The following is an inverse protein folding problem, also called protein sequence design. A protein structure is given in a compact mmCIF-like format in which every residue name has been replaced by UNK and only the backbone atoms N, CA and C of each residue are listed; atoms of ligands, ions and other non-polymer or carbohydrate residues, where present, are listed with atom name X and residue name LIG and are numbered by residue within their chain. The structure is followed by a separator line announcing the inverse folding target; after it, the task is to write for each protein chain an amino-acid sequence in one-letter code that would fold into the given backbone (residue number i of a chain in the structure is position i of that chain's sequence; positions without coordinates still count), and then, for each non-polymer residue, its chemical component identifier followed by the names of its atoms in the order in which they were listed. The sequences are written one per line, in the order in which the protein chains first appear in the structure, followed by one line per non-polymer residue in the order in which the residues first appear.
data_IF_288213743722
#
_entry.id   IF_288213743722
#
_cell.length_a   1.000
_cell.length_b   1.000
_cell.length_c   1.000
_cell.angle_alpha   90.00
_cell.angle_beta   90.00
_cell.angle_gamma   90.00
#
_symmetry.space_group_name_H-M   'P 1'
#
loop_
_entity.id
_entity.type
_entity.pdbx_description
1 polymer ?
#
# COMPACT_ATOMS: atom_id res chain seq x y z
N UNK A 1 26.53 -13.31 -3.78
CA UNK A 1 25.61 -14.61 -3.62
C UNK A 1 24.63 -13.58 -2.98
N UNK A 2 24.68 -14.02 -1.29
CA UNK A 2 23.24 -13.55 -0.31
C UNK A 2 22.47 -11.95 -1.24
N UNK A 3 22.74 -11.27 -1.84
CA UNK A 3 21.93 -10.07 -1.97
C UNK A 3 21.51 -10.18 -3.40
N UNK A 4 21.75 -11.51 -4.14
CA UNK A 4 21.03 -11.63 -5.33
C UNK A 4 20.45 -12.92 -5.64
N UNK A 5 20.28 -13.49 -4.61
CA UNK A 5 18.95 -14.56 -4.97
C UNK A 5 18.00 -15.26 -3.73
N UNK A 6 17.45 -15.56 -3.24
CA UNK A 6 16.63 -16.08 -1.80
C UNK A 6 17.06 -17.15 -1.43
N UNK A 7 16.61 -17.50 -0.40
CA UNK A 7 17.01 -18.72 0.39
C UNK A 7 15.95 -19.44 -0.05
N UNK A 8 16.19 -20.75 -0.16
CA UNK A 8 15.48 -22.24 -0.80
C UNK A 8 14.36 -21.83 0.42
N UNK A 9 14.12 -21.36 1.67
CA UNK A 9 13.34 -22.11 2.92
C UNK A 9 12.74 -20.75 3.44
N UNK A 10 12.64 -19.62 3.29
CA UNK A 10 12.69 -18.64 3.19
C UNK A 10 12.61 -17.34 2.16
N UNK A 11 11.62 -16.15 2.53
CA UNK A 11 11.18 -15.15 1.85
C UNK A 11 12.52 -14.36 1.55
N UNK A 12 13.29 -14.16 3.15
CA UNK A 12 14.42 -13.23 2.63
C UNK A 12 15.92 -13.97 3.90
N UNK A 13 17.05 -13.72 3.42
CA UNK A 13 18.14 -14.29 3.95
C UNK A 13 17.92 -13.39 5.82
N UNK A 14 17.89 -14.53 6.66
CA UNK A 14 18.53 -14.04 7.99
C UNK A 14 20.21 -14.24 7.85
N UNK A 15 20.52 -13.37 8.82
CA UNK A 15 21.71 -13.10 9.35
C UNK A 15 22.85 -14.47 9.41
N UNK A 16 21.60 -15.14 10.27
CA UNK A 16 22.33 -16.90 10.39
C UNK A 16 22.75 -17.82 8.86
N UNK A 17 21.03 -17.94 8.52
CA UNK A 17 21.57 -18.40 7.20
C UNK A 17 22.49 -17.84 5.95
N UNK A 18 22.63 -16.78 6.04
CA UNK A 18 23.68 -15.63 5.18
C UNK A 18 24.81 -16.20 6.13
N UNK A 19 25.54 -15.87 6.89
CA UNK A 19 26.88 -16.74 7.73
C UNK A 19 26.87 -18.11 6.65
N UNK A 20 26.18 -18.98 6.92
CA UNK A 20 26.13 -20.06 6.46
C UNK A 20 26.95 -20.69 5.00
N UNK A 21 25.74 -19.59 4.18
CA UNK A 21 26.20 -19.59 2.86
C UNK A 21 27.39 -19.07 2.53
N UNK A 22 27.47 -18.29 3.38
CA UNK A 22 28.89 -17.24 2.90
C UNK A 22 30.29 -17.44 3.48
N UNK A 23 30.58 -18.52 4.30
CA UNK A 23 31.09 -18.53 5.30
C UNK A 23 31.42 -17.91 6.27
N UNK A 24 30.98 -16.72 6.70
CA UNK A 24 31.32 -15.75 7.23
C UNK A 24 30.98 -16.01 8.73
N UNK A 25 31.44 -15.21 9.48
CA UNK A 25 30.90 -15.53 11.07
C UNK A 25 29.53 -14.57 11.17
N UNK A 26 29.07 -14.37 11.75
CA UNK A 26 27.33 -14.28 12.07
C UNK A 26 27.93 -12.40 12.28
N UNK A 27 28.26 -12.63 13.38
CA UNK A 27 29.20 -10.68 13.13
C UNK A 27 29.79 -9.93 12.34
N UNK A 28 30.06 -10.92 11.83
CA UNK A 28 30.70 -9.86 10.16
C UNK A 28 30.03 -9.92 9.24
N UNK A 29 28.94 -10.59 8.93
CA UNK A 29 27.43 -10.75 8.11
C UNK A 29 26.46 -9.67 8.75
N UNK A 30 26.20 -9.52 10.34
CA UNK A 30 25.63 -8.14 10.69
C UNK A 30 26.64 -6.64 10.34
N UNK A 31 27.29 -6.81 10.27
CA UNK A 31 28.45 -5.60 10.49
C UNK A 31 28.03 -5.04 9.00
N UNK A 32 28.53 -5.64 8.22
CA UNK A 32 28.20 -5.76 6.62
C UNK A 32 26.85 -5.27 6.32
N UNK A 33 25.65 -5.75 6.92
CA UNK A 33 24.46 -5.54 6.51
C UNK A 33 24.23 -4.03 7.07
N UNK A 34 24.87 -3.74 8.50
CA UNK A 34 24.47 -2.61 9.06
C UNK A 34 25.29 -1.46 8.05
N UNK A 35 26.67 -2.27 8.24
CA UNK A 35 27.30 -0.95 7.46
C UNK A 35 26.81 -0.04 6.10
N UNK A 36 26.03 -1.01 5.28
CA UNK A 36 25.33 -0.88 4.03
C UNK A 36 24.63 -0.58 3.84
N UNK A 37 23.43 -0.98 5.33
CA UNK A 37 22.17 -0.14 5.05
C UNK A 37 21.32 -1.40 4.87
N UNK A 38 21.79 -2.60 4.43
CA UNK A 38 21.04 -3.47 4.16
C UNK A 38 19.77 -4.00 4.69
N UNK A 39 18.29 -3.60 4.54
CA UNK A 39 17.15 -4.16 5.76
C UNK A 39 16.37 -5.16 4.84
N UNK A 40 17.41 -6.31 4.47
CA UNK A 40 16.86 -7.44 3.81
C UNK A 40 14.81 -7.96 4.08
N UNK A 41 14.82 -7.55 5.32
CA UNK A 41 12.82 -7.83 5.90
C UNK A 41 12.31 -6.51 5.49
N UNK A 42 12.94 -5.69 4.71
CA UNK A 42 11.98 -4.51 4.74
C UNK A 42 11.86 -3.98 3.27
N UNK A 43 11.02 -4.70 2.41
CA UNK A 43 10.08 -3.89 0.98
C UNK A 43 9.62 -2.62 1.18
N UNK A 44 9.65 -2.18 0.66
CA UNK A 44 8.84 -0.51 0.15
C UNK A 44 8.36 -0.53 -2.10
N UNK A 45 6.98 -0.84 -1.60
CA UNK A 45 6.55 -0.56 -2.65
C UNK A 45 6.24 0.66 -3.07
N UNK A 46 6.35 1.20 -3.92
CA UNK A 46 5.85 2.56 -4.01
C UNK A 46 5.15 2.33 -5.64
N UNK A 47 4.18 2.67 -6.53
CA UNK A 47 3.21 2.87 -7.56
C UNK A 47 3.05 3.97 -7.84
N UNK A 48 3.45 5.09 -8.77
CA UNK A 48 3.21 6.09 -8.98
C UNK A 48 2.23 6.08 -9.97
N UNK A 49 0.93 6.88 -9.61
CA UNK A 49 -0.50 7.15 -10.10
C UNK A 49 0.03 7.60 -11.51
N UNK A 50 -0.50 6.87 -13.05
CA UNK A 50 -1.01 7.57 -14.08
C UNK A 50 -1.88 8.40 -14.42
N UNK A 51 -3.26 8.76 -13.63
CA UNK A 51 -3.77 9.48 -13.66
C UNK A 51 -3.33 11.00 -14.11
N UNK A 52 -4.48 11.71 -14.88
CA UNK A 52 -3.55 13.26 -15.19
C UNK A 52 -3.70 13.91 -14.60
N UNK A 53 -5.44 13.65 -13.48
CA UNK A 53 -5.61 14.08 -12.29
C UNK A 53 -5.07 14.04 -10.69
N UNK A 54 -4.07 12.89 -11.08
CA UNK A 54 -3.59 12.69 -9.74
C UNK A 54 -3.04 14.31 -8.50
N UNK A 55 -2.97 15.11 -8.95
CA UNK A 55 -2.65 16.16 -7.96
C UNK A 55 -4.22 16.54 -7.16
N UNK A 56 -4.65 16.91 -8.42
CA UNK A 56 -6.00 17.60 -8.16
C UNK A 56 -6.60 16.38 -6.80
N UNK A 57 -7.06 15.34 -7.58
CA UNK A 57 -7.50 14.28 -6.56
C UNK A 57 -7.21 13.86 -5.15
N UNK A 58 -5.78 14.61 -5.28
CA UNK A 58 -4.92 14.40 -3.99
C UNK A 58 -5.12 15.10 -3.10
N UNK A 59 -5.20 16.41 -3.69
CA UNK A 59 -5.55 18.08 -2.78
C UNK A 59 -7.38 17.26 -2.08
N UNK A 60 -8.27 17.10 -3.28
CA UNK A 60 -9.41 16.88 -3.24
C UNK A 60 -10.19 15.94 -1.62
N UNK A 61 -8.99 14.60 -1.78
CA UNK A 61 -9.36 13.76 -0.93
C UNK A 61 -9.02 13.73 0.90
N UNK A 62 -7.86 14.18 0.42
CA UNK A 62 -6.84 15.18 1.83
C UNK A 62 -7.88 16.09 2.10
N UNK A 63 -8.03 17.05 1.67
CA UNK A 63 -9.44 18.05 1.70
C UNK A 63 -9.90 18.03 2.17
N UNK A 64 -10.93 16.98 1.96
CA UNK A 64 -12.14 16.36 2.84
C UNK A 64 -11.93 15.79 4.00
N UNK A 65 -11.11 14.95 4.42
CA UNK A 65 -10.24 14.65 5.51
C UNK A 65 -9.89 15.35 7.09
N UNK A 66 -8.90 16.79 5.93
CA UNK A 66 -8.60 17.46 6.93
C UNK A 66 -9.97 19.08 7.41
N UNK A 67 -10.79 18.96 6.66
CA UNK A 67 -11.98 20.33 6.25
C UNK A 67 -12.63 19.58 5.82
N UNK A 68 -13.47 18.76 6.65
CA UNK A 68 -15.12 18.02 6.01
C UNK A 68 -15.74 19.17 5.70
N UNK A 69 -16.71 19.22 5.06
CA UNK A 69 -18.02 20.42 4.60
C UNK A 69 -18.57 20.04 5.72
N UNK A 70 -19.48 21.56 6.46
CA UNK A 70 -20.15 21.40 7.47
C UNK A 70 -21.70 20.36 7.18
N UNK A 71 -22.04 19.95 8.21
CA UNK A 71 -23.44 18.90 8.18
C UNK A 71 -23.13 17.83 6.99
N UNK A 72 -21.76 17.86 6.58
CA UNK A 72 -21.73 16.16 5.43
C UNK A 72 -21.39 15.59 6.20
N UNK A 73 -21.24 14.12 5.90
CA UNK A 73 -20.58 13.43 6.50
C UNK A 73 -20.04 12.16 5.10
N UNK A 74 -18.65 12.63 5.62
CA UNK A 74 -17.56 12.12 4.60
C UNK A 74 -17.06 10.05 4.84
N UNK A 75 -17.75 9.46 3.77
CA UNK A 75 -17.66 7.83 4.21
C UNK A 75 -16.42 7.51 2.79
N UNK A 76 -15.75 7.02 3.66
CA UNK A 76 -14.37 5.76 2.55
C UNK A 76 -15.41 4.96 2.42
N UNK A 77 -15.38 4.35 1.03
CA UNK A 77 -16.24 3.10 0.61
C UNK A 77 -15.10 2.36 -0.61
N UNK A 78 -14.87 1.17 -0.02
CA UNK A 78 -13.83 0.56 -1.07
C UNK A 78 -14.77 -1.06 -1.24
N UNK A 79 -14.24 -2.16 -2.45
CA UNK A 79 -15.12 -2.78 -3.10
C UNK A 79 -13.55 -3.74 -2.35
N UNK A 80 -14.06 -4.32 -1.76
CA UNK A 80 -13.00 -5.82 -1.09
C UNK A 80 -13.64 -7.17 -1.57
N UNK A 81 -12.56 -7.03 -3.12
CA UNK A 81 -13.26 -8.39 -3.62
C UNK A 81 -12.56 -10.00 -3.32
N UNK A 82 -12.53 -9.89 -2.18
CA UNK A 82 -11.93 -10.92 -1.11
C UNK A 82 -10.12 -11.27 -1.64
N UNK A 83 -9.53 -12.03 -0.42
CA UNK A 83 -7.98 -12.48 -0.75
C UNK A 83 -8.01 -13.34 -1.53
N UNK A 84 -7.62 -13.13 -2.78
CA UNK A 84 -7.01 -14.45 -3.81
C UNK A 84 -6.01 -14.16 -4.67
N UNK A 85 -5.39 -15.35 -4.58
CA UNK A 85 -3.95 -15.64 -4.98
C UNK A 85 -3.56 -14.63 -6.42
N UNK A 86 -2.61 -14.11 -6.06
CA UNK A 86 -1.71 -13.23 -7.16
C UNK A 86 -0.77 -13.65 -8.08
N UNK A 87 -0.74 -13.37 -9.22
CA UNK A 87 0.31 -13.49 -9.84
C UNK A 87 0.88 -12.06 -10.40
N UNK A 88 2.37 -11.84 -10.68
CA UNK A 88 2.78 -10.61 -10.69
C UNK A 88 2.95 -10.27 -12.09
N UNK A 89 2.85 -9.51 -12.55
CA UNK A 89 3.32 -8.47 -13.53
C UNK A 89 4.15 -8.27 -13.57
N UNK A 90 5.05 -8.08 -13.17
CA UNK A 90 6.52 -7.46 -13.19
C UNK A 90 7.60 -8.50 -12.06
N UNK A 91 9.19 -8.59 -12.45
CA UNK A 91 10.31 -9.45 -11.94
C UNK A 91 10.24 -8.32 -10.92
N UNK A 92 11.02 -8.78 -9.49
CA UNK A 92 11.33 -8.18 -8.51
C UNK A 92 12.47 -7.37 -8.81
N UNK A 93 12.79 -6.16 -8.53
CA UNK A 93 14.10 -5.23 -8.62
C UNK A 93 15.26 -6.27 -7.51
N UNK A 94 16.49 -6.56 -7.92
CA UNK A 94 17.06 -7.06 -6.92
C UNK A 94 17.51 -5.79 -6.05
N UNK A 95 18.64 -6.57 -5.12
CA UNK A 95 18.50 -5.73 -3.54
C UNK A 95 20.29 -5.13 -4.02
N UNK A 96 20.04 -3.68 -4.04
CA UNK A 96 21.38 -3.12 -4.02
C UNK A 96 22.05 -2.09 -3.19
N UNK A 97 23.40 -2.11 -3.26
CA UNK A 97 23.99 -1.11 -1.95
C UNK A 97 23.53 0.31 -1.62
N UNK A 98 22.68 0.42 -0.63
CA UNK A 98 22.25 2.01 -0.44
C UNK A 98 20.34 2.06 -0.38
N UNK A 99 19.69 0.93 -1.05
CA UNK A 99 18.29 1.02 -1.38
C UNK A 99 17.69 -0.32 -1.08
N UNK A 100 15.99 -0.32 -0.68
CA UNK A 100 15.97 -1.61 -0.33
C UNK A 100 15.09 -1.92 -1.04
N UNK A 101 14.80 -3.29 -1.34
CA UNK A 101 14.09 -4.30 -2.45
C UNK A 101 12.85 -3.53 -2.80
N UNK A 102 12.64 -3.54 -4.28
CA UNK A 102 11.54 -2.63 -4.52
C UNK A 102 10.65 -3.30 -5.14
N UNK A 103 9.63 -3.93 -4.73
CA UNK A 103 8.39 -4.62 -5.29
C UNK A 103 7.42 -3.66 -5.83
N UNK A 104 7.19 -3.58 -7.08
CA UNK A 104 5.77 -3.24 -7.97
C UNK A 104 4.67 -4.18 -7.58
N UNK A 105 3.52 -4.13 -7.45
CA UNK A 105 1.85 -4.53 -6.77
C UNK A 105 1.20 -4.50 -7.71
N UNK A 106 2.07 -4.90 -9.26
CA UNK A 106 1.04 -5.51 -10.35
C UNK A 106 0.88 -6.73 -10.46
N UNK A 107 -0.66 -6.81 -10.75
CA UNK A 107 -1.31 -7.87 -10.40
C UNK A 107 -2.61 -8.21 -11.43
N UNK A 108 -2.58 -8.83 -12.56
CA UNK A 108 -3.74 -8.99 -13.63
C UNK A 108 -4.78 -9.12 -12.70
N UNK A 109 -5.87 -8.51 -12.51
CA UNK A 109 -6.96 -8.38 -12.15
C UNK A 109 -8.62 -7.91 -12.81
N UNK A 110 -9.45 -8.74 -13.06
CA UNK A 110 -10.90 -8.57 -13.77
C UNK A 110 -10.94 -7.40 -12.86
N UNK A 111 -10.98 -6.36 -12.31
CA UNK A 111 -11.72 -5.59 -11.51
C UNK A 111 -12.92 -5.14 -11.39
N UNK A 112 -13.74 -5.80 -10.87
CA UNK A 112 -15.48 -5.82 -10.84
C UNK A 112 -15.31 -4.53 -10.22
N UNK A 113 -16.04 -3.54 -10.74
CA UNK A 113 -16.27 -1.86 -10.24
C UNK A 113 -17.60 -1.34 -10.42
N UNK A 114 -17.72 -2.15 -8.68
CA UNK A 114 -19.27 -1.84 -8.71
C UNK A 114 -20.04 -0.33 -9.13
N UNK A 115 -18.91 0.53 -9.01
CA UNK A 115 -19.39 1.68 -9.15
C UNK A 115 -19.90 2.49 -10.40
N UNK A 116 -18.61 1.71 -11.09
CA UNK A 116 -19.07 2.13 -12.65
C UNK A 116 -20.17 1.57 -13.54
N UNK A 117 -21.04 0.72 -13.00
CA UNK A 117 -22.12 -0.13 -13.47
C UNK A 117 -22.60 1.35 -13.93
N UNK A 118 -23.77 1.27 -14.75
CA UNK A 118 -24.60 2.29 -15.52
C UNK A 118 -25.86 2.48 -14.53
N UNK A 119 -26.57 1.92 -13.72
CA UNK A 119 -27.27 1.28 -12.83
C UNK A 119 -27.07 2.18 -11.65
N UNK A 120 -25.30 1.84 -11.67
CA UNK A 120 -25.28 2.97 -9.89
C UNK A 120 -24.35 4.30 -10.33
N UNK A 121 -24.60 4.34 -11.07
CA UNK A 121 -24.00 5.90 -11.47
C UNK A 121 -25.38 6.78 -12.35
N UNK A 122 -26.42 6.43 -12.86
CA UNK A 122 -27.85 6.67 -12.39
C UNK A 122 -28.57 7.19 -11.50
N UNK A 123 -28.11 6.15 -10.50
CA UNK A 123 -28.91 6.43 -9.04
C UNK A 123 -27.66 7.72 -8.49
N UNK A 124 -26.73 7.37 -8.63
CA UNK A 124 -25.68 8.51 -7.96
C UNK A 124 -26.34 9.98 -8.39
N UNK A 125 -26.39 10.04 -10.01
CA UNK A 125 -26.49 11.11 -10.53
C UNK A 125 -28.31 11.49 -10.06
N UNK A 126 -28.90 10.73 -9.53
CA UNK A 126 -30.04 10.85 -9.73
C UNK A 126 -30.15 11.41 -7.93
N UNK A 127 -29.02 11.72 -7.28
CA UNK A 127 -29.49 11.77 -5.93
C UNK A 127 -28.32 13.21 -5.39
N UNK A 128 -28.42 14.06 -5.79
CA UNK A 128 -27.24 15.75 -5.65
C UNK A 128 -27.42 15.45 -4.12
N UNK A 129 -27.47 14.92 -3.20
CA UNK A 129 -27.03 14.80 -1.94
C UNK A 129 -25.88 13.97 -1.38
N UNK A 130 -25.62 12.67 -2.77
CA UNK A 130 -24.42 12.31 -2.68
C UNK A 130 -22.93 12.93 -3.47
N UNK A 131 -22.17 13.12 -2.90
CA UNK A 131 -20.70 13.61 -3.72
C UNK A 131 -19.75 12.45 -3.68
N UNK A 132 -19.22 12.10 -4.98
CA UNK A 132 -18.63 11.18 -5.13
C UNK A 132 -17.40 11.23 -5.41
N UNK A 133 -16.35 11.12 -4.71
CA UNK A 133 -14.55 11.29 -4.72
C UNK A 133 -13.98 9.98 -5.14
N UNK A 134 -13.26 10.14 -6.30
CA UNK A 134 -12.86 8.93 -6.95
C UNK A 134 -10.89 9.36 -6.04
N UNK A 135 -10.35 8.47 -5.58
CA UNK A 135 -9.11 7.97 -5.63
C UNK A 135 -8.27 8.02 -7.03
N UNK A 136 -7.05 8.50 -7.33
CA UNK A 136 -6.54 8.14 -8.22
C UNK A 136 -6.01 6.71 -8.83
N UNK A 137 -5.95 6.55 -9.98
CA UNK A 137 -5.84 5.16 -10.33
C UNK A 137 -4.35 4.60 -9.75
N UNK A 138 -4.19 3.77 -8.90
CA UNK A 138 -2.50 2.94 -8.06
C UNK A 138 -2.82 4.02 -6.63
N UNK A 139 -3.80 4.46 -6.17
CA UNK A 139 -3.73 5.18 -5.32
C UNK A 139 -4.53 5.11 -3.72
N UNK A 140 -4.88 3.55 -3.74
CA UNK A 140 -5.35 3.34 -2.85
C UNK A 140 -5.15 3.52 -1.27
N UNK A 141 -3.70 3.74 -0.99
CA UNK A 141 -3.16 4.23 0.12
C UNK A 141 -3.97 5.64 0.61
N UNK A 142 -4.30 6.41 -0.69
CA UNK A 142 -5.05 7.54 0.21
C UNK A 142 -6.66 7.19 0.25
N UNK A 143 -6.77 5.85 0.24
CA UNK A 143 -8.04 5.64 1.09
C UNK A 143 -7.85 5.28 2.57
N UNK A 144 -8.61 5.67 3.73
CA UNK A 144 -8.76 5.22 4.72
C UNK A 144 -9.12 3.77 5.06
N UNK A 145 -9.89 3.81 4.37
CA UNK A 145 -10.60 2.34 4.48
C UNK A 145 -9.49 0.99 4.34
N UNK A 146 -8.32 1.40 3.24
CA UNK A 146 -6.77 0.45 3.30
C UNK A 146 -6.06 -0.03 4.50
N UNK A 147 -6.46 1.34 5.63
CA UNK A 147 -6.20 1.55 6.67
C UNK A 147 -6.23 0.44 7.25
N UNK A 148 -8.20 0.26 7.84
CA UNK A 148 -8.73 -0.58 8.32
C UNK A 148 -8.72 -2.30 7.96
N UNK A 149 -8.36 -2.61 6.59
CA UNK A 149 -7.82 -3.02 5.86
C UNK A 149 -6.64 -3.75 6.01
N UNK A 150 -5.71 -3.30 6.59
CA UNK A 150 -4.46 -3.51 6.90
C UNK A 150 -4.14 -3.90 8.54
N UNK A 151 -5.06 -3.27 9.41
CA UNK A 151 -6.02 -3.65 10.87
C UNK A 151 -6.43 -5.00 10.64
N UNK A 152 -7.29 -5.49 9.78
CA UNK A 152 -7.83 -6.51 9.89
C UNK A 152 -6.79 -7.73 9.05
N UNK A 153 -6.15 -7.49 8.69
CA UNK A 153 -5.30 -8.68 8.31
C UNK A 153 -4.23 -8.76 9.13
N UNK A 154 -4.03 -7.63 9.51
CA UNK A 154 -2.58 -7.78 10.92
C UNK A 154 -3.07 -8.97 12.51
N UNK A 155 -4.64 -9.02 12.15
CA UNK A 155 -5.38 -9.02 13.63
C UNK A 155 -5.98 -10.46 13.13
N UNK A 156 -6.52 -10.97 12.26
CA UNK A 156 -7.32 -12.07 12.42
C UNK A 156 -6.40 -12.50 10.92
N UNK A 157 -6.88 -14.35 10.68
CA UNK A 157 -6.94 -15.26 9.41
C UNK A 157 -7.74 -14.73 7.94
N UNK A 158 -6.96 -14.90 7.15
CA UNK A 158 -7.99 -14.50 6.14
C UNK A 158 -9.34 -15.66 5.58
N UNK A 159 -9.92 -15.75 6.91
CA UNK A 159 -10.98 -16.65 6.39
C UNK A 159 -12.55 -15.75 6.83
N UNK A 160 -13.26 -15.80 5.72
CA UNK A 160 -14.74 -14.92 5.58
C UNK A 160 -15.16 -15.05 6.79
N UNK A 161 -15.57 -15.94 7.27
CA UNK A 161 -16.42 -16.53 8.56
C UNK A 161 -15.45 -15.45 9.99
N UNK A 162 -14.47 -14.97 10.00
CA UNK A 162 -13.95 -14.29 11.00
C UNK A 162 -14.27 -12.83 11.01
N UNK A 163 -14.30 -12.15 10.02
CA UNK A 163 -14.27 -10.44 9.71
C UNK A 163 -15.62 -10.31 10.25
N UNK A 164 -16.81 -11.04 10.23
CA UNK A 164 -18.27 -10.70 10.77
C UNK A 164 -18.34 -10.32 12.80
N UNK A 165 -17.11 -11.39 13.36
CA UNK A 165 -16.80 -10.79 14.79
C UNK A 165 -15.88 -9.96 14.43
N UNK A 166 -14.99 -9.99 13.62
CA UNK A 166 -13.80 -8.70 13.83
C UNK A 166 -14.46 -7.24 13.96
N UNK A 167 -15.58 -7.44 12.95
CA UNK A 167 -16.31 -5.91 12.74
C UNK A 167 -17.00 -5.86 14.01
N UNK A 168 -17.99 -6.82 14.80
CA UNK A 168 -18.27 -6.47 15.74
C UNK A 168 -17.91 -6.19 16.68
N UNK A 169 -16.43 -6.81 16.85
CA UNK A 169 -15.45 -6.58 18.19
C UNK A 169 -14.99 -4.88 18.39
N UNK A 170 -14.63 -4.94 16.57
CA UNK A 170 -13.66 -3.30 16.71
C UNK A 170 -14.90 -2.66 16.89
N UNK A 171 -16.00 -2.29 15.96
CA UNK A 171 -17.09 -1.23 16.39
C UNK A 171 -17.70 -0.89 17.59
N UNK A 172 -17.52 -2.25 18.41
CA UNK A 172 -17.74 -1.78 19.88
C UNK A 172 -16.61 -0.65 20.83
N UNK A 173 -15.46 -0.77 19.67
CA UNK A 173 -14.36 0.46 20.23
C UNK A 173 -13.57 1.12 19.57
N UNK A 174 -14.43 1.31 18.25
CA UNK A 174 -13.56 1.83 17.21
C UNK A 174 -13.36 3.54 17.17
N UNK A 175 -12.39 3.99 17.16
CA UNK A 175 -12.46 5.49 16.90
C UNK A 175 -12.27 6.22 15.34
N UNK A 176 -12.31 7.10 15.05
CA UNK A 176 -12.08 7.82 13.98
C UNK A 176 -10.77 7.79 13.98
N UNK A 177 -10.21 7.42 12.70
CA UNK A 177 -8.89 7.86 12.00
C UNK A 177 -8.78 9.03 11.81
N UNK A 178 -7.58 9.47 12.13
CA UNK A 178 -7.38 10.94 12.41
C UNK A 178 -6.29 11.19 10.88
N UNK A 179 -6.70 11.66 10.16
CA UNK A 179 -5.98 11.76 9.21
C UNK A 179 -5.26 13.31 9.70
N UNK A 180 -3.49 13.24 9.23
CA UNK A 180 -2.70 13.82 10.03
C UNK A 180 -1.54 14.90 8.41
N UNK A 181 -1.58 14.31 7.58
CA UNK A 181 -0.55 14.54 6.66
C UNK A 181 -1.13 15.64 6.00
N UNK A 182 -0.58 16.82 5.16
CA UNK A 182 -1.50 17.69 4.26
C UNK A 182 -0.92 17.46 2.89
N UNK A 183 -1.61 17.35 2.42
CA UNK A 183 -1.51 17.10 0.61
C UNK A 183 -0.59 17.66 0.14
N UNK A 184 -0.09 19.16 0.36
CA UNK A 184 1.44 19.19 -0.04
C UNK A 184 2.39 18.21 0.30
N UNK A 185 2.67 17.98 1.66
CA UNK A 185 3.65 17.39 2.37
C UNK A 185 3.71 16.00 1.51
N UNK A 186 2.17 14.92 1.30
CA UNK A 186 2.40 14.12 1.02
C UNK A 186 2.86 14.57 -0.90
N UNK A 187 2.57 15.31 -1.64
CA UNK A 187 3.03 15.84 -3.06
C UNK A 187 4.24 15.78 -3.31
N UNK A 188 4.92 16.05 -2.21
CA UNK A 188 6.54 16.60 -1.79
C UNK A 188 7.49 15.34 -1.86
N UNK A 189 6.61 14.54 -0.74
CA UNK A 189 7.36 12.91 -0.40
C UNK A 189 6.99 12.27 -1.69
N UNK A 190 6.34 12.67 -3.06
CA UNK A 190 6.11 11.42 -3.79
C UNK A 190 7.31 12.12 -4.68
N UNK A 191 7.31 13.65 -4.99
CA UNK A 191 7.93 14.48 -5.72
C UNK A 191 9.45 13.84 -5.42
N UNK A 192 10.15 13.51 -4.17
CA UNK A 192 11.18 13.08 -4.06
C UNK A 192 11.49 11.65 -4.03
N UNK A 193 10.18 10.80 -3.78
CA UNK A 193 10.49 9.43 -4.71
C UNK A 193 10.71 9.07 -6.07
N UNK A 194 10.12 10.17 -6.64
CA UNK A 194 10.15 9.98 -8.25
C UNK A 194 11.53 10.58 -8.87
N UNK A 195 12.33 11.34 -8.19
CA UNK A 195 13.50 11.83 -8.92
C UNK A 195 14.37 10.81 -7.49
N UNK A 196 14.37 10.05 -6.86
CA UNK A 196 14.81 8.84 -6.33
C UNK A 196 15.11 7.99 -7.54
N UNK A 197 14.13 7.22 -8.00
CA UNK A 197 13.72 6.43 -8.80
C UNK A 197 14.06 6.95 -10.47
N UNK A 198 14.14 8.21 -10.45
CA UNK A 198 14.99 8.32 -11.91
C UNK A 198 16.19 8.42 -11.78
N UNK A 199 16.77 8.82 -10.55
CA UNK A 199 18.19 9.08 -10.76
C UNK A 199 18.83 7.22 -10.19
N UNK A 200 18.28 6.08 -10.11
CA UNK A 200 18.49 4.80 -10.35
C UNK A 200 18.28 4.46 -11.73
N UNK A 201 19.23 5.37 -12.53
CA UNK A 201 19.29 4.59 -13.78
C UNK A 201 18.73 3.76 -14.27
N UNK A 202 17.63 3.62 -15.41
CA UNK A 202 17.30 2.43 -16.51
C UNK A 202 18.47 2.53 -17.50
#
# INVERSE_FOLDING_TARGET
MVLRSKPADGTHWTVRSAASVTGLSKSTVGRMLALFGVQQHRSKSFKLSTDPLFVDKVKDIVGLDINPPDHAVVLCVDEKTQAQTWERTQPVLPLGLGHLEGVTHDYVTPLFAAHKLPKVRAWLAAGPRFHVHYTPTFASWLNQIERWFALLTERQTRRASCISAFVQTYNARAKPFVWTATSEAILEKVERLCKAVCRTGH
#
